data_IF_402270597851
#
_entry.id   IF_402270597851
#
_cell.length_a   1.000
_cell.length_b   1.000
_cell.length_c   1.000
_cell.angle_alpha   90.00
_cell.angle_beta   90.00
_cell.angle_gamma   90.00
#
_symmetry.space_group_name_H-M   'P 1'
#
loop_
_entity.id
_entity.type
_entity.pdbx_description
1 polymer ?
#
# COMPACT_ATOMS: atom_id res chain seq x y z
N UNK A 1 -9.22 -6.21 -20.98
CA UNK A 1 -8.01 -5.84 -21.63
C UNK A 1 -7.21 -6.13 -19.84
N UNK A 2 -5.55 -6.54 -20.34
CA UNK A 2 -4.98 -7.42 -19.36
C UNK A 2 -4.32 -6.05 -18.84
N UNK A 3 -4.01 -6.19 -17.12
CA UNK A 3 -3.41 -5.31 -16.46
C UNK A 3 -2.48 -4.19 -17.12
N UNK A 4 -1.67 -5.34 -17.40
CA UNK A 4 -0.41 -5.08 -18.59
C UNK A 4 -0.61 -3.42 -19.06
N UNK A 5 -1.24 -3.69 -20.12
CA UNK A 5 -1.30 -2.22 -20.76
C UNK A 5 -1.85 -0.77 -19.82
N UNK A 6 -2.08 -1.58 -19.06
CA UNK A 6 -2.26 0.02 -17.80
C UNK A 6 -0.68 0.50 -17.05
N UNK A 7 0.12 -0.49 -16.89
CA UNK A 7 1.08 0.21 -16.43
C UNK A 7 2.02 0.86 -16.57
N UNK A 8 2.59 2.10 -15.96
CA UNK A 8 3.91 3.01 -16.67
C UNK A 8 4.96 2.62 -17.51
N UNK A 9 5.31 1.24 -17.49
CA UNK A 9 6.53 0.34 -18.12
C UNK A 9 6.64 -0.81 -17.84
N UNK A 10 7.50 -1.57 -18.13
CA UNK A 10 7.59 -3.25 -17.82
C UNK A 10 8.83 -3.00 -16.73
N UNK A 11 8.44 -4.39 -15.89
CA UNK A 11 9.16 -4.41 -14.58
C UNK A 11 10.55 -5.18 -15.60
N UNK A 12 11.73 -4.94 -14.98
CA UNK A 12 12.90 -5.57 -15.46
C UNK A 12 13.45 -6.68 -14.11
N UNK A 13 14.29 -7.63 -14.48
CA UNK A 13 15.07 -8.42 -13.25
C UNK A 13 15.29 -8.02 -12.11
N UNK A 14 15.11 -8.63 -11.43
CA UNK A 14 15.04 -8.34 -9.67
C UNK A 14 16.39 -8.06 -9.22
N UNK A 15 16.61 -6.79 -8.73
CA UNK A 15 17.65 -6.39 -7.98
C UNK A 15 17.35 -6.37 -5.88
N UNK A 16 18.70 -7.32 -6.11
CA UNK A 16 18.62 -7.57 -4.22
C UNK A 16 18.96 -6.17 -3.37
N UNK A 17 18.08 -6.37 -2.33
CA UNK A 17 18.53 -5.36 -1.46
C UNK A 17 20.01 -5.05 -1.19
N UNK A 18 20.41 -3.67 -1.26
CA UNK A 18 21.83 -3.32 -1.26
C UNK A 18 22.40 -3.67 0.59
N UNK A 19 21.27 -3.88 1.28
CA UNK A 19 21.65 -3.76 2.80
C UNK A 19 20.80 -4.76 3.33
N UNK A 20 21.03 -5.26 4.45
CA UNK A 20 20.31 -6.29 5.01
C UNK A 20 19.53 -5.05 6.53
N UNK A 21 19.79 -4.38 6.51
CA UNK A 21 19.43 -3.22 7.87
C UNK A 21 18.71 -2.53 7.13
N UNK A 22 17.66 -2.58 8.35
CA UNK A 22 16.75 -1.28 8.18
C UNK A 22 16.42 -0.13 9.36
N UNK A 23 18.19 0.19 9.74
CA UNK A 23 18.03 0.76 10.53
C UNK A 23 18.74 2.39 10.17
N UNK A 24 19.07 2.66 9.11
CA UNK A 24 19.41 3.50 8.47
C UNK A 24 18.51 4.51 8.08
N UNK A 25 19.00 5.99 7.96
CA UNK A 25 18.11 6.97 7.32
C UNK A 25 17.45 6.66 6.25
N UNK A 26 17.92 5.52 5.42
CA UNK A 26 17.16 5.62 4.13
C UNK A 26 16.56 4.04 3.99
N UNK A 27 15.76 3.73 4.85
CA UNK A 27 15.39 1.98 5.22
C UNK A 27 14.82 1.03 3.87
N UNK A 28 14.44 2.21 3.09
CA UNK A 28 14.03 1.54 1.60
C UNK A 28 15.27 0.86 0.78
N UNK A 29 16.64 1.24 1.19
CA UNK A 29 17.51 0.81 0.69
C UNK A 29 18.10 -0.91 0.72
N UNK A 30 17.17 -1.56 2.01
CA UNK A 30 16.93 -2.52 2.74
C UNK A 30 15.80 -3.44 2.19
N UNK A 31 15.46 -2.89 0.91
CA UNK A 31 14.11 -3.52 0.18
C UNK A 31 15.18 -4.18 -1.46
N UNK A 32 14.41 -5.00 -1.93
CA UNK A 32 14.36 -5.35 -3.16
C UNK A 32 13.61 -4.90 -3.70
N UNK A 33 13.66 -5.16 -5.17
CA UNK A 33 13.01 -4.16 -6.10
C UNK A 33 13.62 -4.83 -7.45
N UNK A 34 11.88 -4.45 -8.55
CA UNK A 34 11.95 -4.85 -9.75
C UNK A 34 12.35 -3.21 -10.31
N UNK A 35 13.04 -3.06 -11.29
CA UNK A 35 13.12 -1.47 -11.58
C UNK A 35 11.89 -1.66 -13.03
N UNK A 36 11.17 -0.31 -12.64
CA UNK A 36 10.55 -0.14 -14.47
C UNK A 36 11.46 0.65 -16.07
N UNK A 37 11.45 -0.81 -16.73
CA UNK A 37 11.98 -0.81 -17.59
C UNK A 37 11.13 0.04 -19.15
N UNK A 38 11.66 0.91 -19.89
CA UNK A 38 10.97 0.75 -21.12
C UNK A 38 9.72 1.98 -20.70
N UNK A 39 9.81 2.93 -19.80
CA UNK A 39 8.45 3.53 -19.55
C UNK A 39 7.61 4.29 -20.72
N UNK A 40 6.23 3.72 -21.13
CA UNK A 40 5.44 4.91 -22.26
C UNK A 40 5.47 6.18 -22.15
N UNK A 41 5.47 6.92 -23.17
CA UNK A 41 5.73 8.15 -23.63
C UNK A 41 4.86 8.98 -22.51
N UNK A 42 3.56 8.51 -21.99
CA UNK A 42 2.84 9.21 -21.10
C UNK A 42 3.23 8.84 -19.87
N UNK A 43 3.87 8.57 -19.23
CA UNK A 43 4.71 8.04 -18.14
C UNK A 43 5.58 8.94 -17.18
N UNK A 44 5.50 8.92 -16.03
CA UNK A 44 6.34 9.92 -15.39
C UNK A 44 7.10 9.22 -14.11
N UNK A 45 8.27 8.98 -14.29
CA UNK A 45 9.26 8.55 -13.03
C UNK A 45 8.86 9.50 -11.49
N UNK A 46 8.50 8.49 -10.79
CA UNK A 46 8.17 8.91 -9.24
C UNK A 46 9.31 8.87 -8.17
N UNK A 47 10.00 7.67 -8.78
CA UNK A 47 10.77 7.90 -7.82
C UNK A 47 12.19 6.62 -8.64
N UNK A 48 13.05 7.31 -8.08
CA UNK A 48 14.53 6.48 -9.08
C UNK A 48 15.70 6.53 -7.53
N UNK A 49 16.08 5.38 -8.02
CA UNK A 49 17.70 4.61 -6.92
C UNK A 49 18.37 4.38 -7.52
N UNK A 50 19.61 4.47 -7.53
CA UNK A 50 20.85 4.31 -8.32
C UNK A 50 20.59 3.77 -9.92
N UNK A 51 20.18 4.68 -10.79
CA UNK A 51 19.99 4.60 -11.83
C UNK A 51 18.70 4.07 -12.41
N UNK A 52 17.95 3.44 -11.61
CA UNK A 52 16.45 2.44 -11.61
C UNK A 52 15.47 3.53 -11.31
N UNK A 53 14.91 3.43 -12.04
CA UNK A 53 13.39 3.82 -12.22
C UNK A 53 12.33 2.62 -11.09
N UNK A 54 11.87 2.89 -9.69
CA UNK A 54 11.53 2.37 -9.02
C UNK A 54 9.61 2.53 -8.93
N UNK A 55 9.36 3.37 -9.42
CA UNK A 55 8.25 4.39 -9.13
C UNK A 55 7.70 4.70 -10.13
N UNK A 56 6.68 4.38 -10.79
CA UNK A 56 6.06 5.78 -12.00
C UNK A 56 4.63 5.47 -12.08
N UNK A 57 4.00 6.60 -12.47
CA UNK A 57 2.67 6.58 -13.05
C UNK A 57 2.41 7.41 -14.51
N UNK A 58 0.64 7.00 -14.50
CA UNK A 58 0.84 7.64 -16.09
C UNK A 58 -0.64 7.59 -15.91
N UNK A 59 -1.28 8.08 -16.90
CA UNK A 59 -2.80 8.49 -16.97
C UNK A 59 -3.32 7.13 -17.66
N UNK A 60 -4.13 7.07 -17.24
CA UNK A 60 -4.71 5.89 -18.32
C UNK A 60 -7.20 6.95 -17.62
N UNK A 61 -7.46 7.00 -18.82
CA UNK A 61 -8.66 7.30 -18.93
C UNK A 61 -8.98 8.68 -18.06
N UNK A 62 -9.93 8.53 -17.13
CA UNK A 62 -10.06 9.69 -16.00
C UNK A 62 -8.87 9.69 -14.82
N UNK A 63 -8.51 8.50 -14.74
CA UNK A 63 -7.33 8.20 -13.34
C UNK A 63 -5.95 8.19 -13.84
N UNK A 64 -5.35 7.89 -12.72
CA UNK A 64 -4.04 7.73 -13.28
C UNK A 64 -3.88 5.79 -12.41
N UNK A 65 -2.51 5.34 -13.31
CA UNK A 65 -1.89 4.12 -12.50
C UNK A 65 -0.39 4.72 -12.03
N UNK A 66 -0.30 4.20 -10.79
CA UNK A 66 1.32 4.23 -10.40
C UNK A 66 1.59 2.63 -10.23
N UNK A 67 2.48 2.60 -10.91
CA UNK A 67 3.66 0.95 -10.61
C UNK A 67 4.56 1.18 -9.56
N UNK A 68 4.33 0.41 -8.31
CA UNK A 68 5.97 0.29 -7.86
C UNK A 68 6.47 -1.12 -8.17
N UNK A 69 8.02 -0.86 -7.63
CA UNK A 69 8.87 -2.14 -8.14
C UNK A 69 9.00 -2.70 -6.87
N UNK A 70 9.01 -2.13 -5.62
CA UNK A 70 9.18 -2.85 -4.28
C UNK A 70 8.46 -4.32 -4.07
N UNK A 71 9.55 -4.99 -3.45
CA UNK A 71 8.89 -6.58 -3.21
C UNK A 71 7.90 -6.26 -2.06
N UNK A 72 8.65 -5.53 -1.19
CA UNK A 72 7.74 -5.93 0.28
C UNK A 72 7.90 -4.60 1.01
N UNK A 73 7.21 -3.30 0.82
CA UNK A 73 7.78 -2.51 1.45
C UNK A 73 7.05 -2.43 3.14
N UNK A 74 6.29 -3.09 3.30
CA UNK A 74 5.86 -3.94 4.80
C UNK A 74 6.96 -4.39 5.46
N UNK A 75 7.79 -5.04 5.05
CA UNK A 75 9.35 -5.30 5.96
C UNK A 75 10.08 -3.98 6.37
N UNK A 76 9.72 -2.48 5.58
CA UNK A 76 10.48 -1.54 6.54
C UNK A 76 9.66 -0.93 7.57
N UNK A 77 8.29 -1.38 7.40
CA UNK A 77 6.93 -1.19 8.72
C UNK A 77 7.89 -1.92 9.96
N UNK A 78 7.91 -3.30 9.90
CA UNK A 78 8.03 -3.93 11.03
C UNK A 78 9.46 -4.20 11.32
N UNK A 79 10.86 -3.74 10.70
CA UNK A 79 12.01 -3.76 10.66
C UNK A 79 12.53 -2.69 10.90
N UNK A 80 11.96 -1.80 10.54
CA UNK A 80 12.49 -0.29 11.02
C UNK A 80 12.11 0.08 12.34
N UNK A 81 13.96 0.57 12.75
CA UNK A 81 13.52 1.10 14.10
C UNK A 81 13.04 2.81 14.27
N UNK A 82 12.61 3.62 15.37
CA UNK A 82 12.63 4.85 15.55
C UNK A 82 10.98 5.39 14.87
N UNK A 83 10.98 6.12 13.91
CA UNK A 83 9.66 6.71 12.94
C UNK A 83 9.52 5.83 11.46
N UNK A 84 9.70 4.42 11.26
CA UNK A 84 9.78 3.50 10.72
C UNK A 84 8.12 3.45 9.99
N UNK A 85 7.48 3.37 11.24
CA UNK A 85 5.63 3.23 10.96
C UNK A 85 5.50 4.89 10.17
N UNK A 86 5.68 5.64 10.92
CA UNK A 86 5.24 6.96 10.19
C UNK A 86 5.90 7.33 9.19
N UNK A 87 6.69 7.17 8.85
CA UNK A 87 7.25 7.46 7.53
C UNK A 87 6.62 6.53 6.28
N UNK A 88 6.69 5.40 6.53
CA UNK A 88 6.11 4.13 5.63
C UNK A 88 4.48 4.70 5.37
N UNK A 89 3.79 5.57 6.61
CA UNK A 89 2.21 5.75 5.97
C UNK A 89 2.67 7.04 4.94
N UNK A 90 3.87 8.18 5.41
CA UNK A 90 4.26 9.23 4.41
C UNK A 90 4.36 8.43 3.52
N UNK A 91 5.24 7.48 2.99
CA UNK A 91 5.32 7.46 1.89
C UNK A 91 4.06 6.91 0.62
N UNK A 92 3.09 6.00 1.57
CA UNK A 92 1.86 5.26 1.15
C UNK A 92 0.98 6.52 1.09
N UNK A 93 0.87 7.74 1.68
CA UNK A 93 0.16 8.77 1.68
C UNK A 93 0.95 9.48 0.08
N UNK A 94 1.99 10.12 0.09
CA UNK A 94 2.27 10.36 -1.12
C UNK A 94 2.22 9.22 -2.66
N UNK A 95 2.54 7.95 -2.54
CA UNK A 95 1.94 7.52 -3.39
C UNK A 95 0.56 7.47 -3.91
N UNK A 96 -0.42 7.30 -2.98
CA UNK A 96 -1.75 7.58 -3.05
C UNK A 96 -1.79 8.86 -3.84
N UNK A 97 -1.38 10.12 -2.82
CA UNK A 97 -1.64 11.13 -3.90
C UNK A 97 -1.13 11.09 -5.11
N UNK A 98 0.00 10.41 -5.50
CA UNK A 98 0.48 10.65 -6.77
C UNK A 98 -1.06 9.86 -7.90
N UNK A 99 -1.66 8.83 -7.07
CA UNK A 99 -2.59 8.09 -7.91
C UNK A 99 -4.15 9.04 -7.93
N UNK A 100 -4.72 9.72 -6.78
CA UNK A 100 -5.56 11.02 -6.68
C UNK A 100 -5.47 11.65 -7.69
N UNK A 101 -6.39 11.35 -8.52
CA UNK A 101 -6.74 12.32 -9.84
C UNK A 101 -7.48 13.60 -8.88
N UNK A 102 -6.96 14.33 -8.37
CA UNK A 102 -7.90 15.94 -8.31
C UNK A 102 -8.04 16.47 -9.68
N UNK A 103 -9.24 16.15 -10.23
CA UNK A 103 -9.85 16.93 -11.46
C UNK A 103 -9.61 17.89 -11.03
N UNK A 104 -8.76 18.98 -11.43
CA UNK A 104 -8.50 20.48 -11.61
C UNK A 104 -9.77 21.18 -12.45
N UNK A 105 -10.26 19.99 -13.18
CA UNK A 105 -11.54 20.80 -13.67
C UNK A 105 -12.54 21.68 -12.12
N UNK A 106 -12.15 22.70 -12.31
CA UNK A 106 -13.39 23.45 -11.37
C UNK A 106 -14.55 23.21 -11.82
N UNK A 107 -15.50 22.73 -11.36
CA UNK A 107 -16.56 22.73 -11.77
C UNK A 107 -17.12 24.21 -11.56
N UNK A 108 -17.37 24.48 -13.09
CA UNK A 108 -17.81 25.87 -13.16
C UNK A 108 -19.05 26.13 -12.22
N UNK A 109 -18.76 27.12 -11.04
CA UNK A 109 -19.88 26.82 -10.04
C UNK A 109 -21.05 27.14 -10.82
N UNK A 110 -21.73 26.33 -10.73
CA UNK A 110 -23.01 26.74 -11.48
C UNK A 110 -24.22 28.23 -10.40
N UNK A 111 -23.59 28.92 -11.24
CA UNK A 111 -24.30 30.29 -10.51
C UNK A 111 -25.68 29.99 -10.19
N UNK A 112 -25.46 29.55 -8.80
CA UNK A 112 -26.89 29.12 -8.23
C UNK A 112 -27.71 30.49 -8.34
N UNK A 113 -28.48 31.07 -9.33
CA UNK A 113 -29.32 32.00 -8.83
C UNK A 113 -30.51 32.13 -8.01
N UNK A 114 -30.45 30.92 -7.11
CA UNK A 114 -31.56 30.60 -6.27
C UNK A 114 -30.55 29.93 -5.16
N UNK A 115 -29.18 30.17 -4.69
CA UNK A 115 -29.05 28.78 -3.75
C UNK A 115 -29.81 29.25 -2.50
N UNK A 116 -30.43 28.23 -2.39
CA UNK A 116 -31.28 27.40 -1.26
C UNK A 116 -30.53 28.39 0.12
N UNK A 117 -30.59 29.09 1.36
CA UNK A 117 -30.33 29.28 1.93
C UNK A 117 -29.43 28.14 2.98
N UNK A 118 -30.13 26.91 3.02
CA UNK A 118 -29.37 25.44 4.08
C UNK A 118 -29.60 24.30 3.32
N UNK A 119 -28.82 24.10 2.27
CA UNK A 119 -28.91 23.16 1.65
C UNK A 119 -28.00 21.62 2.38
N UNK A 120 -27.86 22.41 3.27
CA UNK A 120 -27.01 20.91 4.42
C UNK A 120 -27.94 20.23 4.65
N UNK A 121 -29.19 21.52 4.95
CA UNK A 121 -30.49 21.08 6.44
C UNK A 121 -30.96 20.52 5.69
N UNK A 122 -31.56 20.07 4.18
CA UNK A 122 -32.18 19.82 3.35
C UNK A 122 -31.97 18.06 3.26
N UNK A 123 -30.84 18.42 3.40
CA UNK A 123 -30.13 16.63 3.03
C UNK A 123 -30.02 16.09 4.69
N UNK A 124 -30.07 16.41 5.46
CA UNK A 124 -29.96 16.06 6.51
C UNK A 124 -31.89 15.74 6.91
N UNK A 125 -32.63 16.61 6.42
CA UNK A 125 -34.31 15.90 6.68
C UNK A 125 -34.36 14.42 5.66
N UNK A 126 -33.63 14.57 4.78
CA UNK A 126 -34.34 13.52 3.93
C UNK A 126 -33.42 12.15 3.77
N UNK A 127 -32.30 12.61 4.85
CA UNK A 127 -31.79 11.46 5.17
C UNK A 127 -33.11 10.78 6.41
N UNK A 128 -33.29 11.24 7.22
CA UNK A 128 -34.46 10.98 8.37
C UNK A 128 -33.46 10.70 9.05
N UNK A 129 -34.25 10.07 10.49
CA UNK A 129 -33.77 10.32 11.41
C UNK A 129 -32.89 8.99 12.15
N UNK A 130 -31.71 9.60 13.05
CA UNK A 130 -30.53 8.53 12.98
C UNK A 130 -31.19 6.73 13.41
N UNK A 131 -30.77 5.94 12.64
CA UNK A 131 -31.30 4.46 13.19
C UNK A 131 -30.75 4.34 14.71
N UNK A 132 -31.06 4.07 15.53
CA UNK A 132 -30.38 3.59 16.90
C UNK A 132 -28.84 2.39 16.96
N UNK A 133 -28.34 2.71 17.13
CA UNK A 133 -26.80 1.91 16.70
C UNK A 133 -27.09 0.86 17.59
N UNK A 134 -27.18 -0.79 17.04
CA UNK A 134 -27.32 -1.73 16.95
C UNK A 134 -26.28 -2.04 17.50
N UNK A 135 -25.24 -1.99 18.62
CA UNK A 135 -23.99 -2.81 19.13
C UNK A 135 -23.84 -4.13 18.90
N UNK A 136 -23.18 -4.07 17.69
CA UNK A 136 -22.47 -5.38 17.44
C UNK A 136 -20.98 -6.40 18.63
N UNK A 137 -21.66 -6.41 19.74
CA UNK A 137 -20.50 -7.18 20.17
C UNK A 137 -20.13 -7.78 19.65
N UNK A 138 -18.62 -7.65 19.25
CA UNK A 138 -18.09 -8.88 18.60
C UNK A 138 -17.30 -9.41 19.76
N UNK A 139 -18.14 -10.86 19.76
CA UNK A 139 -17.59 -11.90 20.52
C UNK A 139 -16.28 -12.70 20.19
N UNK A 140 -15.47 -11.84 20.66
CA UNK A 140 -13.97 -13.16 20.43
C UNK A 140 -13.79 -13.17 21.47
N UNK A 141 -14.01 -14.78 21.16
CA UNK A 141 -13.70 -16.29 21.54
C UNK A 141 -12.37 -16.51 22.10
N UNK A 142 -12.69 -16.73 23.79
CA UNK A 142 -11.29 -16.68 24.36
C UNK A 142 -10.71 -17.81 24.04
N UNK A 143 -9.37 -18.13 23.91
CA UNK A 143 -8.65 -19.32 24.41
C UNK A 143 -8.12 -20.03 23.33
N UNK A 144 -6.71 -19.55 22.95
CA UNK A 144 -6.09 -21.02 22.59
C UNK A 144 -5.95 -22.10 23.13
N UNK A 145 -6.59 -23.05 22.92
CA UNK A 145 -6.43 -24.28 23.79
C UNK A 145 -5.16 -24.80 24.29
N UNK A 146 -4.95 -24.86 25.36
CA UNK A 146 -2.98 -25.65 25.97
C UNK A 146 -2.72 -26.84 24.51
N UNK A 147 -3.70 -27.76 24.26
CA UNK A 147 -3.29 -28.55 23.21
C UNK A 147 -2.79 -28.02 21.79
N UNK A 148 -3.16 -26.72 21.49
CA UNK A 148 -3.10 -26.20 19.96
C UNK A 148 -1.87 -25.82 20.32
N UNK A 149 -1.53 -25.58 21.41
CA UNK A 149 -0.04 -24.88 21.60
C UNK A 149 0.79 -25.55 21.26
N UNK A 150 0.58 -27.01 22.16
CA UNK A 150 1.24 -27.96 22.50
C UNK A 150 2.05 -28.50 20.57
N UNK A 151 0.66 -28.90 20.19
CA UNK A 151 0.90 -29.38 18.66
C UNK A 151 1.33 -27.84 17.55
N UNK A 152 1.09 -26.61 18.14
CA UNK A 152 2.20 -25.97 17.34
C UNK A 152 3.96 -26.32 17.47
N UNK A 153 3.90 -25.50 18.74
CA UNK A 153 5.34 -26.00 19.23
C UNK A 153 6.14 -27.66 18.35
N UNK A 154 5.09 -28.39 18.63
CA UNK A 154 5.81 -30.03 18.34
C UNK A 154 6.10 -29.97 16.52
N UNK A 155 5.16 -28.67 15.65
CA UNK A 155 5.43 -28.42 15.05
C UNK A 155 6.71 -27.46 14.21
N UNK A 156 7.08 -26.84 14.87
CA UNK A 156 7.81 -26.02 15.11
C UNK A 156 9.06 -26.92 14.79
N UNK A 157 8.86 -27.17 16.24
CA UNK A 157 10.64 -28.32 16.49
C UNK A 157 10.64 -29.32 15.44
N UNK A 158 9.52 -29.60 14.69
CA UNK A 158 9.91 -30.40 13.52
C UNK A 158 10.33 -29.93 12.50
N UNK A 159 9.96 -28.41 12.74
CA UNK A 159 10.29 -27.81 10.89
C UNK A 159 11.52 -27.76 10.99
N UNK A 160 12.43 -27.04 12.73
CA UNK A 160 13.74 -26.91 12.40
C UNK A 160 14.49 -28.00 12.42
N UNK A 161 14.23 -29.05 12.87
CA UNK A 161 15.04 -30.41 13.12
C UNK A 161 14.97 -30.61 11.31
N UNK A 162 14.09 -30.86 10.56
CA UNK A 162 13.98 -30.67 9.54
C UNK A 162 14.77 -29.73 8.29
N UNK A 163 15.04 -28.52 8.71
CA UNK A 163 15.97 -27.57 8.31
C UNK A 163 17.09 -28.02 8.69
N UNK A 164 17.68 -28.05 9.60
CA UNK A 164 19.03 -28.51 10.03
C UNK A 164 19.72 -30.30 9.44
N UNK A 165 18.42 -31.01 9.21
CA UNK A 165 19.10 -32.64 8.60
C UNK A 165 19.02 -32.01 6.95
N UNK A 166 18.54 -31.13 6.12
CA UNK A 166 18.74 -31.16 4.95
C UNK A 166 19.68 -30.32 5.05
N UNK A 167 20.38 -29.40 5.48
CA UNK A 167 21.55 -28.93 5.17
C UNK A 167 23.21 -29.84 5.37
N UNK A 168 22.90 -31.16 6.03
CA UNK A 168 23.80 -31.97 5.98
C UNK A 168 23.88 -33.10 5.10
N UNK A 169 23.48 -32.77 3.82
CA UNK A 169 23.67 -33.44 2.94
C UNK A 169 24.33 -32.60 1.53
#
# INVERSE_FOLDING_TARGET
>A
AALRALAPGRAGPRVVAASLSFASATPRRALGFFPILSLLADAVPLESRDGHVIAAARRAGAGRVVQLGYDATWRWRLAGSGDAPAAHRDYWSAVVSAAAYRAAKRIASATTQNADAAPLASLYADLGAPTPATASVLHVTPGLRWWMFAILAALLLAEWGSRRLRGAR
#
